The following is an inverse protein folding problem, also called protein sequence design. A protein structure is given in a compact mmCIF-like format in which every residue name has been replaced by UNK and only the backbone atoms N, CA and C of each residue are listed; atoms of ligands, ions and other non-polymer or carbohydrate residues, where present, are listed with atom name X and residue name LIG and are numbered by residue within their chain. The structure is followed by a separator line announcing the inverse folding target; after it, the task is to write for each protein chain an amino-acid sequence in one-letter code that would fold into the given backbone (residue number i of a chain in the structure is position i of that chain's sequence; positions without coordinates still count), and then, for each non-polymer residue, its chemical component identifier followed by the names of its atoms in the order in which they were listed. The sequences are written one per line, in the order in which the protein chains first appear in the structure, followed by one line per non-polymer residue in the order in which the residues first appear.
data_IF_964716375288
#
_entry.id   IF_964716375288
#
_cell.length_a   1.000
_cell.length_b   1.000
_cell.length_c   1.000
_cell.angle_alpha   90.00
_cell.angle_beta   90.00
_cell.angle_gamma   90.00
#
_symmetry.space_group_name_H-M   'P 1'
#
loop_
_entity.id
_entity.type
_entity.pdbx_description
1 polymer ?
#
# COMPACT_ATOMS: atom_id res chain seq x y z
N UNK A 1 40.59 -23.21 -11.54
CA UNK A 1 40.21 -23.31 -10.45
C UNK A 1 40.31 -22.36 -9.85
N UNK A 2 39.63 -21.06 -9.86
CA UNK A 2 39.67 -20.04 -8.56
C UNK A 2 38.80 -19.78 -8.05
N UNK A 3 39.38 -19.87 -6.64
CA UNK A 3 38.74 -19.60 -5.31
C UNK A 3 37.91 -18.64 -4.71
N UNK A 4 36.48 -18.39 -5.22
CA UNK A 4 35.88 -17.45 -5.15
C UNK A 4 35.28 -17.75 -3.43
N UNK A 5 36.37 -16.53 -3.05
CA UNK A 5 35.66 -16.40 -1.42
C UNK A 5 34.88 -15.63 -1.18
N UNK A 6 33.39 -16.64 -1.09
CA UNK A 6 31.99 -16.09 -0.79
C UNK A 6 32.31 -14.99 0.61
N UNK A 7 32.60 -13.99 0.62
CA UNK A 7 32.30 -13.11 1.74
C UNK A 7 31.02 -13.24 2.41
N UNK A 8 30.34 -13.66 3.21
CA UNK A 8 29.59 -13.87 4.07
C UNK A 8 29.22 -12.83 4.77
N UNK A 9 28.19 -11.76 3.83
CA UNK A 9 27.52 -10.44 4.91
C UNK A 9 26.71 -11.26 5.94
N UNK A 10 27.46 -11.37 6.70
CA UNK A 10 27.17 -11.86 8.02
C UNK A 10 25.94 -10.71 8.50
N UNK A 11 24.47 -11.13 8.24
CA UNK A 11 23.39 -10.31 9.26
C UNK A 11 23.67 -10.14 10.30
N UNK A 12 23.51 -8.81 11.00
CA UNK A 12 23.38 -8.73 12.32
C UNK A 12 22.10 -9.71 13.04
N UNK A 13 22.79 -10.84 13.61
CA UNK A 13 21.94 -11.67 14.82
C UNK A 13 20.70 -11.60 15.28
N UNK A 14 19.56 -10.78 14.72
CA UNK A 14 19.00 -10.24 15.49
C UNK A 14 18.35 -10.74 16.81
N UNK A 15 18.86 -10.56 18.04
CA UNK A 15 18.52 -11.15 19.26
C UNK A 15 17.29 -10.72 19.95
N UNK A 16 16.32 -11.81 20.33
CA UNK A 16 15.12 -11.50 21.04
C UNK A 16 14.73 -10.72 21.95
N UNK A 17 15.82 -9.53 22.55
CA UNK A 17 15.64 -8.43 22.81
C UNK A 17 15.11 -7.05 21.83
N UNK A 18 15.98 -7.61 20.78
CA UNK A 18 16.17 -6.75 19.70
C UNK A 18 14.63 -6.82 18.96
N UNK A 19 13.79 -7.90 18.96
CA UNK A 19 13.39 -8.15 18.11
C UNK A 19 11.75 -7.77 19.07
N UNK A 20 11.73 -8.35 20.08
CA UNK A 20 10.74 -7.25 20.93
C UNK A 20 10.39 -5.76 21.17
N UNK A 21 12.22 -5.22 21.37
CA UNK A 21 11.99 -3.90 21.21
C UNK A 21 11.01 -3.42 19.63
N UNK A 22 11.85 -4.00 18.32
CA UNK A 22 11.00 -3.45 17.57
C UNK A 22 9.29 -4.17 17.04
N UNK A 23 8.81 -5.26 17.76
CA UNK A 23 7.62 -5.40 17.88
C UNK A 23 6.79 -3.74 18.55
N UNK A 24 7.40 -3.58 19.81
CA UNK A 24 7.05 -2.65 20.39
C UNK A 24 6.82 -1.20 19.99
N UNK A 25 7.80 -0.73 19.27
CA UNK A 25 8.25 0.18 18.37
C UNK A 25 7.14 0.75 17.08
N UNK A 26 7.05 -0.71 16.60
CA UNK A 26 6.22 -1.35 15.49
C UNK A 26 4.44 -0.83 16.14
N UNK A 27 4.11 -1.06 17.32
CA UNK A 27 2.86 -1.14 17.78
C UNK A 27 2.22 0.20 18.43
N UNK A 28 3.24 0.59 18.64
CA UNK A 28 3.29 2.38 18.92
C UNK A 28 3.38 3.23 17.75
N UNK A 29 3.80 3.00 16.62
CA UNK A 29 3.26 3.20 15.53
C UNK A 29 2.16 3.26 14.69
N UNK A 30 1.35 2.01 14.93
CA UNK A 30 0.31 1.46 15.20
C UNK A 30 -1.18 1.98 15.68
N UNK A 31 -0.74 2.57 16.76
CA UNK A 31 -1.50 3.09 18.05
C UNK A 31 -1.75 4.50 17.73
N UNK A 32 -0.45 5.39 17.32
CA UNK A 32 -0.87 6.55 16.81
C UNK A 32 -1.48 6.77 15.36
N UNK A 33 -1.17 5.82 14.34
CA UNK A 33 -1.86 5.90 13.15
C UNK A 33 -3.30 5.65 13.28
N UNK A 34 -3.78 4.59 14.33
CA UNK A 34 -5.48 4.27 14.41
C UNK A 34 -5.71 5.80 15.54
N UNK A 35 -4.93 6.27 16.27
CA UNK A 35 -5.64 7.52 17.05
C UNK A 35 -5.62 8.87 16.37
N UNK A 36 -4.82 9.02 15.12
CA UNK A 36 -5.09 9.81 13.65
C UNK A 36 -6.13 9.51 13.13
N UNK A 37 -6.42 8.42 12.20
CA UNK A 37 -7.71 7.93 11.87
C UNK A 37 -8.59 7.97 12.62
N UNK A 38 -9.12 7.99 14.13
CA UNK A 38 -10.47 8.10 14.79
C UNK A 38 -10.62 9.45 15.08
N UNK A 39 -9.52 10.66 15.33
CA UNK A 39 -9.37 11.80 15.20
C UNK A 39 -10.18 12.51 14.15
N UNK A 40 -9.76 11.91 13.03
CA UNK A 40 -10.07 12.63 11.52
C UNK A 40 -11.20 11.79 11.38
N UNK A 41 -12.28 10.95 12.19
CA UNK A 41 -13.78 10.49 11.55
C UNK A 41 -13.29 9.22 10.44
N UNK A 42 -11.99 8.73 10.25
CA UNK A 42 -11.75 7.23 9.06
C UNK A 42 -11.91 6.50 9.61
N UNK A 43 -12.85 5.20 8.99
CA UNK A 43 -13.25 4.20 9.46
C UNK A 43 -12.39 3.03 8.92
N UNK A 44 -11.93 3.76 7.42
CA UNK A 44 -11.11 2.46 6.86
C UNK A 44 -9.74 2.87 6.88
N UNK A 45 -9.26 2.39 7.75
CA UNK A 45 -8.00 2.63 8.13
C UNK A 45 -7.06 0.97 7.25
N UNK A 46 -7.79 0.10 7.17
CA UNK A 46 -7.25 -0.82 6.28
C UNK A 46 -6.34 -0.56 5.15
N UNK A 47 -7.17 0.52 4.44
CA UNK A 47 -6.59 1.05 3.06
C UNK A 47 -5.07 1.59 3.25
N UNK A 48 -4.98 2.28 4.19
CA UNK A 48 -3.30 2.75 5.21
C UNK A 48 -2.59 1.77 5.62
N UNK A 49 -2.88 0.46 5.95
CA UNK A 49 -2.08 -0.63 6.28
C UNK A 49 -1.96 -1.27 4.90
N UNK A 50 -2.78 -1.53 4.07
CA UNK A 50 -2.75 -2.05 2.94
C UNK A 50 -1.40 -1.57 2.22
N UNK A 51 -1.19 -0.35 2.13
CA UNK A 51 -0.47 0.52 1.79
C UNK A 51 0.89 0.47 2.37
N UNK A 52 1.24 0.85 3.61
CA UNK A 52 2.38 0.36 3.80
C UNK A 52 2.53 -1.06 4.38
N UNK A 53 1.58 -1.63 4.11
CA UNK A 53 2.20 -4.18 4.05
C UNK A 53 2.58 -3.79 2.22
N UNK A 54 1.94 -3.28 1.35
CA UNK A 54 2.83 -3.48 0.38
C UNK A 54 4.05 -2.25 -0.34
N UNK A 55 4.23 -1.45 0.26
CA UNK A 55 5.09 -0.58 0.61
C UNK A 55 6.16 -1.11 0.73
N UNK A 56 6.06 -1.78 2.23
CA UNK A 56 7.16 -1.96 2.88
C UNK A 56 7.81 -3.01 2.66
N UNK A 57 6.67 -4.47 2.44
CA UNK A 57 7.39 -5.62 2.16
C UNK A 57 7.72 -5.96 0.55
N UNK A 58 7.02 -5.58 -0.44
CA UNK A 58 7.48 -5.44 -1.75
C UNK A 58 8.26 -4.54 -2.26
N UNK A 59 8.26 -3.25 -2.27
CA UNK A 59 9.09 -2.09 -2.70
C UNK A 59 10.06 -1.68 -1.34
N UNK A 60 10.15 -2.63 -0.64
CA UNK A 60 11.17 -2.20 0.57
C UNK A 60 10.99 -1.15 1.16
N UNK A 61 9.83 0.32 1.11
CA UNK A 61 10.19 1.52 1.41
C UNK A 61 11.04 2.49 0.34
N UNK A 62 11.04 1.66 -0.85
CA UNK A 62 11.92 2.57 -1.76
C UNK A 62 11.51 3.72 -2.26
N UNK A 63 12.06 4.76 -2.29
CA UNK A 63 11.07 6.27 -2.08
C UNK A 63 10.57 6.45 -3.42
N UNK A 64 11.78 6.36 -4.14
CA UNK A 64 11.50 6.28 -5.99
C UNK A 64 10.37 5.64 -6.27
N UNK A 65 9.59 4.61 -5.64
CA UNK A 65 8.53 3.80 -6.25
C UNK A 65 7.42 4.96 -5.28
N UNK A 66 7.32 5.10 -4.32
CA UNK A 66 6.54 6.23 -3.84
C UNK A 66 5.06 6.38 -4.87
N UNK A 67 5.81 7.73 -6.39
CA UNK A 67 4.69 8.13 -6.76
C UNK A 67 3.83 6.78 -7.14
N UNK A 68 4.40 5.53 -8.07
CA UNK A 68 3.52 5.04 -8.61
C UNK A 68 2.87 3.61 -7.81
N UNK A 69 3.05 3.71 -6.65
CA UNK A 69 2.41 3.51 -5.61
C UNK A 69 1.36 4.22 -5.08
N UNK A 70 1.66 5.05 -4.75
CA UNK A 70 0.32 6.07 -4.57
C UNK A 70 -0.98 5.90 -5.78
N UNK A 71 -0.18 6.32 -6.91
CA UNK A 71 -1.53 6.20 -8.08
C UNK A 71 -1.65 4.68 -8.45
N UNK A 72 -1.43 4.02 -8.25
CA UNK A 72 -1.65 2.17 -8.23
C UNK A 72 -2.54 2.07 -7.54
N UNK A 73 -2.64 2.48 -6.08
CA UNK A 73 -3.32 2.60 -4.89
C UNK A 73 -4.57 3.15 -5.47
N UNK A 74 -4.50 4.68 -5.74
CA UNK A 74 -5.68 5.06 -5.83
C UNK A 74 -6.78 4.64 -7.53
N UNK A 75 -6.05 4.43 -8.45
CA UNK A 75 -6.48 3.79 -9.68
C UNK A 75 -7.42 1.73 -9.17
N UNK A 76 -6.86 1.19 -8.33
CA UNK A 76 -7.02 0.20 -8.11
C UNK A 76 -8.46 0.56 -7.37
N UNK A 77 -8.52 1.38 -5.93
CA UNK A 77 -9.24 1.83 -5.54
C UNK A 77 -10.44 2.26 -6.14
N UNK A 78 -10.33 3.36 -7.06
CA UNK A 78 -11.52 3.53 -8.11
C UNK A 78 -12.28 2.80 -8.88
N UNK A 79 -11.24 1.90 -9.64
CA UNK A 79 -11.80 0.70 -10.23
C UNK A 79 -12.63 -0.20 -9.31
N UNK A 80 -12.15 -1.23 -8.21
CA UNK A 80 -12.99 -1.26 -7.17
C UNK A 80 -14.22 -0.87 -7.01
N UNK A 81 -14.09 0.36 -6.80
CA UNK A 81 -15.86 1.47 -6.34
C UNK A 81 -16.19 1.70 -7.64
N UNK A 82 -15.83 1.16 -9.07
CA UNK A 82 -16.65 1.87 -10.06
C UNK A 82 -17.90 0.35 -10.31
N UNK A 83 -17.80 -0.57 -9.45
CA UNK A 83 -19.17 -1.80 -9.69
C UNK A 83 -20.31 -1.44 -9.20
N UNK A 84 -20.84 -0.26 -8.65
CA UNK A 84 -22.07 0.38 -7.91
C UNK A 84 -22.37 1.48 -9.05
N UNK A 85 -21.55 2.52 -9.71
CA UNK A 85 -21.89 2.86 -11.35
C UNK A 85 -22.15 1.52 -11.76
N UNK A 86 -21.55 1.01 -12.61
CA UNK A 86 -22.03 0.21 -13.53
C UNK A 86 -23.31 -0.12 -13.09
N UNK A 87 -23.71 -0.92 -12.19
CA UNK A 87 -24.20 -1.91 -11.92
C UNK A 87 -26.02 -0.35 -11.42
N UNK A 88 -25.51 0.40 -11.44
CA UNK A 88 -26.51 1.32 -11.39
C UNK A 88 -27.37 2.13 -13.51
N UNK A 89 -26.11 1.72 -13.75
CA UNK A 89 -26.48 1.99 -15.27
C UNK A 89 -26.50 0.82 -16.27
N UNK A 90 -26.10 -0.54 -16.16
CA UNK A 90 -26.44 -1.46 -16.86
C UNK A 90 -26.75 -2.86 -16.20
N UNK A 91 -27.24 -2.27 -14.88
CA UNK A 91 -28.71 -3.44 -14.46
C UNK A 91 -27.42 -4.75 -14.13
N UNK A 92 -28.31 -5.95 -14.56
CA UNK A 92 -27.17 -7.62 -14.34
C UNK A 92 -25.88 -7.30 -15.29
N UNK A 93 -25.95 -6.95 -16.53
CA UNK A 93 -24.83 -6.77 -17.40
C UNK A 93 -23.62 -6.06 -16.62
N UNK A 94 -23.75 -5.20 -15.39
CA UNK A 94 -22.85 -5.05 -14.86
C UNK A 94 -21.31 -5.53 -14.42
N UNK A 95 -21.30 -6.83 -13.82
CA UNK A 95 -20.44 -7.49 -13.52
C UNK A 95 -19.72 -8.60 -15.20
N UNK A 96 -20.29 -8.59 -15.76
CA UNK A 96 -19.50 -9.14 -17.67
C UNK A 96 -18.72 -7.97 -17.50
N UNK A 97 -19.20 -6.52 -18.08
CA UNK A 97 -18.36 -4.93 -18.06
C UNK A 97 -17.09 -5.13 -17.45
N UNK A 98 -17.69 -5.29 -16.03
CA UNK A 98 -16.74 -4.85 -14.64
C UNK A 98 -15.59 -6.50 -15.34
N UNK A 99 -15.62 -7.46 -15.22
CA UNK A 99 -14.86 -8.58 -15.58
C UNK A 99 -14.27 -8.00 -16.92
N UNK A 100 -14.61 -7.56 -18.01
CA UNK A 100 -13.92 -7.00 -18.84
C UNK A 100 -12.68 -5.93 -18.94
N UNK A 101 -13.37 -4.70 -17.95
CA UNK A 101 -12.40 -3.94 -17.36
C UNK A 101 -11.23 -4.25 -16.36
N UNK A 102 -11.76 -5.38 -15.69
CA UNK A 102 -10.52 -6.59 -14.84
C UNK A 102 -9.31 -6.82 -16.19
N UNK A 103 -10.08 -7.30 -17.26
CA UNK A 103 -8.94 -8.18 -18.61
C UNK A 103 -8.31 -7.25 -19.06
N UNK A 104 -8.94 -6.11 -19.60
CA UNK A 104 -7.91 -4.97 -20.30
C UNK A 104 -7.08 -4.59 -19.02
N UNK A 105 -7.45 -4.04 -17.76
CA UNK A 105 -6.36 -3.54 -16.93
C UNK A 105 -4.91 -4.63 -16.52
N UNK A 106 -5.77 -6.14 -16.74
CA UNK A 106 -4.63 -6.89 -16.67
C UNK A 106 -3.52 -7.57 -17.60
N UNK A 107 -4.18 -7.03 -19.40
CA UNK A 107 -3.52 -7.22 -20.31
C UNK A 107 -2.42 -5.54 -20.37
N UNK A 108 -2.83 -4.45 -19.88
CA UNK A 108 -2.16 -3.51 -20.03
C UNK A 108 -0.77 -3.80 -18.81
N UNK A 109 -1.12 -4.32 -17.96
CA UNK A 109 -0.06 -4.40 -16.49
C UNK A 109 1.29 -5.55 -17.64
N UNK A 110 0.21 -6.63 -18.16
CA UNK A 110 1.10 -7.63 -18.22
C UNK A 110 2.29 -6.67 -20.06
N UNK A 111 1.23 -5.82 -20.88
CA UNK A 111 2.35 -5.36 -21.90
C UNK A 111 3.16 -3.95 -21.19
N UNK A 112 3.14 -4.08 -20.07
CA UNK A 112 3.79 -2.44 -19.11
C UNK A 112 3.41 -1.33 -19.87
N UNK A 113 1.62 -1.36 -20.19
CA UNK A 113 1.34 0.12 -20.55
C UNK A 113 0.95 1.09 -19.26
N UNK A 114 0.97 2.19 -19.51
CA UNK A 114 0.73 2.99 -18.22
C UNK A 114 0.95 2.10 -16.65
N UNK A 115 2.72 1.59 -16.55
CA UNK A 115 3.15 1.19 -15.51
C UNK A 115 3.21 1.97 -14.30
N UNK A 116 2.38 3.23 -13.98
CA UNK A 116 2.81 4.15 -13.10
C UNK A 116 0.62 3.48 -12.32
N UNK A 117 0.15 3.90 -13.28
CA UNK A 117 -1.26 3.46 -13.09
C UNK A 117 -2.06 2.36 -12.87
N UNK A 118 -1.41 1.67 -13.80
CA UNK A 118 -1.69 -0.17 -13.83
C UNK A 118 -0.29 -0.75 -12.84
N UNK A 119 -0.55 -1.34 -11.58
CA UNK A 119 0.68 -1.91 -11.23
C UNK A 119 0.35 -2.96 -10.02
N UNK A 120 1.12 -3.55 -9.56
CA UNK A 120 0.80 -4.58 -8.10
C UNK A 120 -0.08 -4.06 -7.29
N UNK A 121 0.33 -2.58 -7.03
CA UNK A 121 -0.64 -1.95 -6.11
C UNK A 121 -2.16 -2.09 -6.54
N UNK A 122 -1.98 -1.08 -8.08
CA UNK A 122 -3.69 -1.60 -8.52
C UNK A 122 -4.40 -2.63 -8.05
N UNK A 123 -3.60 -3.91 -8.86
CA UNK A 123 -4.75 -5.36 -8.30
C UNK A 123 -4.79 -5.28 -7.22
N UNK A 124 -3.94 -5.08 -6.14
CA UNK A 124 -3.84 -5.18 -4.57
C UNK A 124 -5.43 -4.54 -4.05
N UNK A 125 -5.46 -3.35 -4.62
CA UNK A 125 -6.46 -2.65 -3.82
C UNK A 125 -7.96 -2.87 -5.03
N UNK A 126 -8.15 -3.06 -5.91
CA UNK A 126 -9.13 -3.50 -7.08
C UNK A 126 -9.36 -4.93 -5.88
N UNK A 127 -8.69 -6.28 -6.09
CA UNK A 127 -8.74 -7.13 -5.45
C UNK A 127 -9.76 -7.15 -4.32
N UNK A 128 -9.29 -6.24 -2.85
CA UNK A 128 -9.58 -5.70 -1.95
C UNK A 128 -11.05 -4.91 -1.82
N UNK A 129 -10.56 -3.77 -2.49
CA UNK A 129 -11.81 -3.10 -2.88
C UNK A 129 -13.03 -4.13 -3.68
N UNK A 130 -12.86 -5.33 -4.33
CA UNK A 130 -14.17 -6.24 -5.08
C UNK A 130 -14.65 -7.39 -3.52
N UNK A 131 -14.21 -7.12 -2.94
CA UNK A 131 -14.55 -8.06 -1.62
C UNK A 131 -16.06 -7.60 -1.46
N UNK A 132 -17.12 -8.46 -1.02
CA UNK A 132 -18.79 -8.14 -0.99
C UNK A 132 -18.58 -7.27 0.50
N UNK A 133 -18.18 -7.87 1.26
CA UNK A 133 -17.76 -6.91 2.53
C UNK A 133 -17.33 -5.42 2.19
N UNK A 134 -16.12 -5.18 1.59
CA UNK A 134 -15.91 -3.80 1.34
C UNK A 134 -16.67 -3.18 0.47
N UNK A 135 -16.87 -3.52 -0.66
CA UNK A 135 -18.04 -3.33 -1.98
C UNK A 135 -19.47 -2.94 -1.57
N UNK A 136 -20.10 -3.79 -0.68
CA UNK A 136 -21.59 -3.36 -0.11
C UNK A 136 -21.73 -2.34 1.06
N UNK A 137 -20.47 -2.24 2.26
CA UNK A 137 -20.47 -1.70 3.38
C UNK A 137 -19.80 -0.34 3.45
N UNK A 138 -18.64 0.43 2.40
CA UNK A 138 -17.22 0.80 2.45
C UNK A 138 -17.95 1.99 1.69
N UNK A 139 -18.11 2.94 2.19
CA UNK A 139 -18.51 4.41 1.29
C UNK A 139 -16.88 4.76 0.81
N UNK A 140 -16.95 4.93 -0.50
CA UNK A 140 -15.66 5.32 -1.15
C UNK A 140 -14.99 6.04 -1.10
N UNK A 141 -15.19 7.38 -0.18
CA UNK A 141 -14.78 8.73 0.20
C UNK A 141 -14.29 8.09 1.12
N UNK A 142 -14.32 7.63 2.27
CA UNK A 142 -13.67 6.84 3.34
C UNK A 142 -12.38 6.44 3.19
N UNK A 143 -12.48 4.98 2.07
CA UNK A 143 -11.74 4.30 1.78
C UNK A 143 -10.82 5.08 1.20
N UNK A 144 -11.01 5.93 0.42
CA UNK A 144 -9.97 7.13 -0.11
C UNK A 144 -9.31 7.87 0.58
N UNK A 145 -10.13 8.60 2.14
CA UNK A 145 -9.54 8.98 2.62
C UNK A 145 -8.54 8.10 4.12
N UNK A 146 -8.63 6.83 4.15
CA UNK A 146 -7.94 6.33 4.63
C UNK A 146 -6.94 5.64 4.40
N UNK A 147 -6.33 5.50 2.90
CA UNK A 147 -5.83 5.47 1.56
C UNK A 147 -4.53 6.77 2.03
N UNK A 148 -5.20 7.78 1.64
CA UNK A 148 -4.33 9.03 1.68
C UNK A 148 -3.79 9.64 3.45
N UNK A 149 -4.49 9.32 4.25
CA UNK A 149 -4.08 9.27 5.37
C UNK A 149 -2.76 8.37 5.84
N UNK A 150 -2.90 6.76 5.84
CA UNK A 150 -2.12 6.07 5.42
C UNK A 150 -0.69 6.50 4.60
N UNK A 151 -0.78 6.56 3.22
CA UNK A 151 0.10 7.35 2.81
C UNK A 151 0.78 8.53 3.38
N UNK A 152 0.44 9.55 3.71
CA UNK A 152 0.71 10.96 4.53
C UNK A 152 1.67 10.55 6.06
N UNK A 153 0.98 9.50 6.23
CA UNK A 153 1.31 9.20 7.88
C UNK A 153 2.45 8.22 7.98
N UNK A 154 2.19 7.15 7.14
CA UNK A 154 3.91 6.08 7.11
C UNK A 154 4.86 6.43 6.20
N UNK A 155 4.17 7.03 5.24
CA UNK A 155 5.46 7.62 4.22
C UNK A 155 6.07 8.68 4.61
N UNK A 156 5.54 10.17 5.45
CA UNK A 156 5.90 11.04 6.23
C UNK A 156 6.88 10.14 7.25
N UNK A 157 6.01 9.30 8.56
CA UNK A 157 7.35 8.53 9.18
C UNK A 157 8.31 8.14 9.33
N UNK A 158 8.23 7.54 7.62
CA UNK A 158 9.52 6.83 7.67
C UNK A 158 10.36 7.56 6.72
N UNK A 159 10.30 8.69 6.12
CA UNK A 159 10.82 9.66 5.30
C UNK A 159 11.48 10.47 6.39
N UNK A 160 10.89 10.72 7.46
CA UNK A 160 11.36 11.65 8.87
C UNK A 160 12.73 10.80 9.47
N UNK A 161 12.42 9.29 9.38
CA UNK A 161 12.95 8.46 10.03
C UNK A 161 14.87 8.50 9.42
N UNK A 162 14.22 8.93 8.28
CA UNK A 162 15.71 8.51 7.03
C UNK A 162 16.42 9.54 7.32
N UNK A 163 15.21 10.96 7.09
CA UNK A 163 16.49 12.00 7.26
C UNK A 163 16.98 12.39 8.27
N UNK A 164 16.34 11.77 9.47
CA UNK A 164 17.10 11.68 11.12
C UNK A 164 18.38 11.31 10.86
N UNK A 165 18.21 9.94 10.29
CA UNK A 165 19.32 9.14 10.63
C UNK A 165 20.51 9.78 9.55
N UNK A 166 20.54 10.22 8.28
CA UNK A 166 21.58 11.11 7.13
C UNK A 166 21.89 12.25 8.10
N UNK A 167 21.11 13.09 8.92
CA UNK A 167 21.51 14.17 9.67
C UNK A 167 22.96 13.38 10.39
N UNK A 168 22.47 12.46 11.49
CA UNK A 168 23.01 12.22 12.23
C UNK A 168 24.63 11.56 11.70
N UNK A 169 24.44 10.99 10.35
CA UNK A 169 26.06 10.24 10.06
C UNK A 169 26.77 11.77 9.46
N UNK A 170 25.97 12.91 9.17
CA UNK A 170 27.03 13.83 8.87
C UNK A 170 27.71 14.69 9.78
N UNK A 171 27.34 14.21 11.47
CA UNK A 171 27.53 15.25 12.07
C UNK A 171 28.56 14.06 13.43
N UNK A 172 28.93 13.21 12.51
CA UNK A 172 30.24 12.11 13.39
C UNK A 172 30.80 12.04 12.38
#
# INVERSE_FOLDING_TARGET
MSNETTATHAQPAMTPLIALATVIGVVVVIAVFLAVCHVLGITEYWAGFLFVLYWGMIEKVEVSRLPATIVGGVVGLLLGFATPLLTGVMGEAAGLVFLVIVLVVIFCMLMGWLKIAINAMTMIFLTVATIPAVAEQVAPFNAMAGFATGVVFFAGFICAGKALKARKQRVV
#
